data_IF_397053687899
#
_entry.id   IF_397053687899
#
_cell.length_a   1.000
_cell.length_b   1.000
_cell.length_c   1.000
_cell.angle_alpha   90.00
_cell.angle_beta   90.00
_cell.angle_gamma   90.00
#
_symmetry.space_group_name_H-M   'P 1'
#
loop_
_entity.id
_entity.type
_entity.pdbx_description
1 polymer ?
#
# COMPACT_ATOMS: atom_id res chain seq x y z
N UNK A 1 -15.66 23.45 -0.34
CA UNK A 1 -14.81 22.65 -0.61
C UNK A 1 -14.86 21.68 -1.06
N UNK A 2 -14.43 21.30 -2.25
CA UNK A 2 -14.39 20.87 -3.56
C UNK A 2 -13.68 19.98 -2.79
N UNK A 3 -14.18 18.50 -2.29
CA UNK A 3 -12.95 17.53 -2.22
C UNK A 3 -12.14 17.04 -3.55
N UNK A 4 -10.96 16.75 -3.05
CA UNK A 4 -9.98 16.13 -4.01
C UNK A 4 -10.67 15.06 -4.80
N UNK A 5 -10.79 14.68 -5.98
CA UNK A 5 -11.03 13.73 -7.03
C UNK A 5 -10.32 12.45 -6.98
N UNK A 6 -10.15 11.31 -7.12
CA UNK A 6 -9.81 10.29 -7.27
C UNK A 6 -9.97 9.61 -8.61
N UNK A 7 -9.15 8.80 -9.44
CA UNK A 7 -9.38 8.02 -10.29
C UNK A 7 -9.51 6.39 -9.73
N UNK A 8 -10.53 5.55 -10.00
CA UNK A 8 -10.49 4.49 -9.67
C UNK A 8 -10.02 3.49 -10.29
N UNK A 9 -8.79 2.99 -10.00
CA UNK A 9 -8.68 2.00 -10.32
C UNK A 9 -8.97 0.48 -10.06
N UNK A 10 -9.80 -0.32 -10.93
CA UNK A 10 -10.33 -1.70 -10.58
C UNK A 10 -9.63 -2.80 -10.95
N UNK A 11 -8.86 -3.24 -9.94
CA UNK A 11 -8.24 -4.82 -10.52
C UNK A 11 -9.20 -5.71 -10.76
N UNK A 12 -8.73 -6.89 -11.62
CA UNK A 12 -9.37 -7.94 -11.62
C UNK A 12 -10.12 -8.84 -10.46
N UNK A 13 -9.32 -8.85 -9.73
CA UNK A 13 -9.86 -9.15 -8.72
C UNK A 13 -10.93 -8.80 -7.98
N UNK A 14 -10.96 -7.12 -7.99
CA UNK A 14 -12.08 -6.76 -6.83
C UNK A 14 -12.97 -6.91 -8.11
N UNK A 15 -12.92 -6.64 -9.41
CA UNK A 15 -14.07 -6.64 -10.47
C UNK A 15 -14.61 -7.96 -10.17
N UNK A 16 -14.12 -8.98 -9.79
CA UNK A 16 -14.61 -10.47 -10.03
C UNK A 16 -15.47 -10.42 -8.36
N UNK A 17 -15.07 -9.88 -7.49
CA UNK A 17 -15.42 -10.09 -6.08
C UNK A 17 -17.12 -8.50 -6.33
N UNK A 18 -17.35 -8.03 -7.08
CA UNK A 18 -17.74 -7.12 -7.15
C UNK A 18 -19.39 -7.53 -8.12
N UNK A 19 -18.40 -8.83 -9.24
CA UNK A 19 -19.82 -9.29 -9.69
C UNK A 19 -20.24 -10.49 -8.74
N UNK A 20 -19.52 -10.92 -8.28
CA UNK A 20 -20.18 -12.04 -7.11
C UNK A 20 -21.39 -11.31 -6.19
N UNK A 21 -20.96 -10.43 -6.08
CA UNK A 21 -21.62 -9.56 -5.07
C UNK A 21 -23.28 -9.17 -5.87
N UNK A 22 -23.28 -8.66 -7.03
CA UNK A 22 -23.65 -8.19 -8.18
C UNK A 22 -24.79 -9.34 -8.11
N UNK A 23 -24.30 -10.38 -8.45
CA UNK A 23 -25.06 -11.79 -8.76
C UNK A 23 -25.67 -12.23 -7.68
N UNK A 24 -25.31 -12.31 -6.38
CA UNK A 24 -25.70 -12.43 -5.16
C UNK A 24 -27.02 -11.85 -4.90
N UNK A 25 -26.94 -10.38 -5.33
CA UNK A 25 -28.01 -9.21 -5.37
C UNK A 25 -29.16 -9.50 -5.65
N UNK A 26 -29.04 -10.23 -7.58
CA UNK A 26 -29.74 -10.81 -8.17
C UNK A 26 -31.08 -11.56 -7.70
N UNK A 27 -30.30 -12.64 -7.33
CA UNK A 27 -30.06 -14.13 -6.69
C UNK A 27 -30.94 -14.06 -5.40
N UNK A 28 -30.51 -12.80 -4.51
CA UNK A 28 -31.12 -13.20 -3.03
C UNK A 28 -31.30 -11.37 -2.31
N UNK A 29 -32.89 -10.85 -2.35
CA UNK A 29 -33.07 -9.88 -2.39
C UNK A 29 -32.38 -9.15 -0.81
N UNK A 30 -31.80 -9.85 -0.52
CA UNK A 30 -31.19 -9.83 1.00
C UNK A 30 -30.33 -8.93 1.00
N UNK A 31 -29.18 -9.47 0.27
CA UNK A 31 -28.27 -9.08 -0.36
C UNK A 31 -28.04 -7.49 -1.70
N UNK A 32 -29.29 -6.49 -1.92
CA UNK A 32 -28.98 -6.13 -2.54
C UNK A 32 -28.31 -4.98 -1.68
N UNK A 33 -28.55 -4.47 -0.29
CA UNK A 33 -27.90 -3.34 0.60
C UNK A 33 -26.70 -3.77 0.95
N UNK A 34 -25.97 -5.02 0.76
CA UNK A 34 -24.48 -4.63 0.39
C UNK A 34 -24.16 -4.22 -0.88
N UNK A 35 -24.71 -4.64 -2.14
CA UNK A 35 -24.43 -4.10 -3.16
C UNK A 35 -23.99 -2.25 -3.50
N UNK A 36 -25.61 -2.11 -2.73
CA UNK A 36 -25.78 -0.50 -2.57
C UNK A 36 -24.46 0.28 -1.61
N UNK A 37 -24.20 -0.25 -0.58
CA UNK A 37 -23.14 0.25 0.24
C UNK A 37 -21.92 0.13 -0.50
N UNK A 38 -21.50 -0.99 -0.81
CA UNK A 38 -19.83 -0.79 -2.04
C UNK A 38 -20.04 -0.40 -3.33
N UNK A 39 -21.01 -0.35 -3.26
CA UNK A 39 -21.41 1.42 -4.59
C UNK A 39 -21.18 2.66 -4.14
N UNK A 40 -21.69 2.74 -3.02
CA UNK A 40 -21.59 4.10 -2.16
C UNK A 40 -20.06 4.41 -1.63
N UNK A 41 -19.68 3.42 -1.13
CA UNK A 41 -17.91 3.49 -0.41
C UNK A 41 -16.70 3.81 -2.13
N UNK A 42 -17.51 2.89 -2.63
CA UNK A 42 -16.47 3.57 -4.02
C UNK A 42 -16.65 4.90 -4.54
N UNK A 43 -18.24 5.75 -4.90
CA UNK A 43 -17.93 6.71 -5.17
C UNK A 43 -17.80 7.88 -4.00
N UNK A 44 -17.52 7.37 -2.42
CA UNK A 44 -17.21 8.28 -1.93
C UNK A 44 -15.61 8.40 -1.89
N UNK A 45 -14.92 7.32 -2.28
CA UNK A 45 -13.75 6.98 -2.18
C UNK A 45 -12.90 7.78 -3.48
N UNK A 46 -13.96 7.61 -4.36
CA UNK A 46 -14.00 8.46 -5.70
C UNK A 46 -13.94 10.52 -5.84
N UNK A 47 -14.64 10.72 -4.90
CA UNK A 47 -15.04 12.18 -4.27
C UNK A 47 -14.10 12.62 -3.27
N UNK A 48 -13.42 11.59 -2.78
CA UNK A 48 -12.61 12.05 -1.86
C UNK A 48 -12.92 12.49 -0.57
N UNK A 49 -14.80 11.59 -0.31
CA UNK A 49 -15.56 11.76 1.07
C UNK A 49 -15.58 10.70 2.17
N UNK A 50 -14.39 10.05 1.41
CA UNK A 50 -14.31 8.60 2.37
C UNK A 50 -13.08 8.84 1.55
N UNK A 51 -11.73 8.55 3.05
CA UNK A 51 -10.28 8.24 3.04
C UNK A 51 -10.25 6.62 3.35
N UNK A 52 -10.72 5.85 3.36
CA UNK A 52 -10.44 4.74 4.50
C UNK A 52 -10.79 5.11 5.71
N UNK A 53 -10.80 4.00 6.43
CA UNK A 53 -10.88 3.71 7.51
C UNK A 53 -9.54 3.97 8.81
N UNK A 54 -9.30 2.84 8.46
CA UNK A 54 -7.08 2.78 8.60
C UNK A 54 -6.36 1.97 7.61
N UNK A 55 -4.80 2.11 8.11
CA UNK A 55 -4.02 1.33 6.98
C UNK A 55 -3.88 0.20 7.43
N UNK A 56 -3.58 -0.79 6.77
CA UNK A 56 -3.28 -2.33 7.20
C UNK A 56 -1.40 -2.09 7.71
N UNK A 57 -1.00 -3.21 8.28
CA UNK A 57 0.06 -3.18 8.72
C UNK A 57 0.69 -4.43 7.99
N UNK A 58 1.97 -4.64 8.06
CA UNK A 58 2.85 -6.04 8.06
C UNK A 58 2.30 -7.21 9.59
N UNK A 59 2.01 -8.23 9.01
CA UNK A 59 2.06 -9.09 10.17
C UNK A 59 2.55 -10.42 9.72
N UNK A 60 3.62 -10.99 10.32
CA UNK A 60 4.06 -11.99 9.95
C UNK A 60 2.98 -13.44 10.14
N UNK A 61 3.63 -14.23 8.96
CA UNK A 61 2.47 -14.91 8.67
C UNK A 61 1.56 -14.89 7.00
N UNK A 62 1.34 -13.02 7.26
CA UNK A 62 0.28 -12.71 6.49
C UNK A 62 0.29 -11.83 5.16
N UNK A 63 1.44 -11.43 5.15
CA UNK A 63 2.19 -11.03 4.16
C UNK A 63 2.10 -9.10 4.84
N UNK A 64 2.49 -8.21 3.46
CA UNK A 64 3.06 -7.05 3.64
C UNK A 64 2.19 -6.19 3.25
N UNK A 65 1.12 -5.63 3.95
CA UNK A 65 -0.16 -3.97 3.53
C UNK A 65 -0.16 -3.03 3.88
N UNK A 66 1.23 -2.57 4.30
CA UNK A 66 1.83 -1.42 4.61
C UNK A 66 1.34 -0.15 3.69
N UNK A 67 0.99 -0.29 2.83
CA UNK A 67 0.32 0.55 1.55
C UNK A 67 -1.11 0.54 1.33
N UNK A 68 -1.54 -0.42 1.95
CA UNK A 68 -3.19 -0.46 1.69
C UNK A 68 -3.66 -0.16 2.83
N UNK A 69 -5.06 0.28 2.47
CA UNK A 69 -6.04 0.95 3.54
C UNK A 69 -7.57 0.20 3.49
N UNK A 70 -8.17 -0.10 4.39
CA UNK A 70 -9.45 -0.62 4.37
C UNK A 70 -10.64 0.23 4.76
N UNK A 71 -11.56 -0.17 4.37
CA UNK A 71 -12.74 0.72 4.38
C UNK A 71 -13.89 -0.39 5.12
N UNK A 72 -15.03 0.08 5.97
CA UNK A 72 -15.80 -0.80 6.48
C UNK A 72 -16.77 -0.82 5.59
N UNK A 73 -17.70 -1.83 4.88
CA UNK A 73 -19.06 -2.21 4.49
C UNK A 73 -19.97 -3.08 5.27
N UNK A 74 -21.30 -2.60 5.31
CA UNK A 74 -22.12 -3.26 5.75
C UNK A 74 -22.58 -4.03 4.87
N UNK A 75 -23.27 -5.67 5.23
CA UNK A 75 -24.27 -5.93 4.58
C UNK A 75 -25.51 -6.25 5.44
N UNK A 76 -25.97 -5.54 5.93
CA UNK A 76 -26.92 -5.34 6.63
C UNK A 76 -27.09 -4.23 7.59
N UNK A 77 -27.89 -3.45 7.68
CA UNK A 77 -27.97 -1.53 7.58
C UNK A 77 -27.92 -1.82 9.51
N UNK A 78 -28.55 -2.81 10.07
CA UNK A 78 -29.07 -3.32 11.58
C UNK A 78 -27.98 -3.56 12.29
N UNK A 79 -26.60 -4.57 11.51
CA UNK A 79 -25.64 -4.89 11.99
C UNK A 79 -24.72 -3.92 12.02
N UNK A 80 -23.37 -4.44 12.86
CA UNK A 80 -21.80 -3.68 12.47
C UNK A 80 -21.25 -4.22 10.98
N UNK A 81 -20.44 -3.66 10.39
CA UNK A 81 -19.98 -3.84 9.46
C UNK A 81 -18.65 -5.36 9.46
N UNK A 82 -19.88 -5.71 8.36
CA UNK A 82 -19.11 -7.51 8.41
C UNK A 82 -18.53 -7.37 7.30
N UNK A 83 -18.33 -6.34 6.05
CA UNK A 83 -17.09 -6.99 4.89
C UNK A 83 -16.37 -5.29 5.23
N UNK A 84 -14.89 -5.86 4.38
CA UNK A 84 -14.10 -4.93 4.26
C UNK A 84 -13.81 -4.91 2.88
N UNK A 85 -13.12 -3.50 2.45
CA UNK A 85 -12.90 -3.32 1.18
C UNK A 85 -11.61 -2.81 1.35
N UNK A 86 -10.56 -3.20 0.24
CA UNK A 86 -9.27 -2.81 0.67
C UNK A 86 -9.05 -2.10 -0.73
N UNK A 87 -8.03 -0.88 -0.70
CA UNK A 87 -7.50 -0.43 -1.54
C UNK A 87 -6.12 0.47 -1.16
N UNK A 88 -5.70 0.79 -2.53
CA UNK A 88 -4.55 1.52 -1.97
C UNK A 88 -4.18 3.00 -2.75
N UNK A 89 -3.41 3.51 -2.57
CA UNK A 89 -3.39 5.01 -3.05
C UNK A 89 -2.09 5.08 -4.30
N UNK A 90 -2.20 5.40 -5.17
CA UNK A 90 -1.50 5.02 -6.02
C UNK A 90 -0.88 6.63 -7.00
N UNK A 91 0.02 6.89 -7.56
CA UNK A 91 0.08 8.20 -7.97
C UNK A 91 -0.36 8.75 -8.97
N UNK A 92 -0.88 9.55 -9.75
CA UNK A 92 -1.87 10.01 -11.13
C UNK A 92 -0.68 9.27 -12.04
N UNK A 93 -1.65 8.91 -13.19
CA UNK A 93 -1.06 7.88 -14.45
C UNK A 93 -0.48 9.35 -15.06
N UNK A 94 -0.05 10.46 -14.90
CA UNK A 94 0.77 11.22 -15.44
C UNK A 94 0.79 12.92 -14.99
N UNK A 95 0.76 14.18 -15.24
CA UNK A 95 1.27 15.47 -14.86
C UNK A 95 -0.36 15.74 -14.93
N UNK A 96 -0.64 16.44 -13.99
CA UNK A 96 -2.30 17.13 -14.12
C UNK A 96 -3.31 16.09 -14.15
N UNK A 97 -2.93 15.03 -13.73
CA UNK A 97 -4.44 13.77 -13.62
C UNK A 97 -4.60 13.90 -12.07
N UNK A 98 -5.72 13.43 -11.94
CA UNK A 98 -5.71 12.96 -10.56
C UNK A 98 -5.17 11.81 -10.06
N UNK A 99 -5.24 12.03 -8.47
CA UNK A 99 -4.40 10.60 -7.72
C UNK A 99 -5.26 9.45 -7.77
N UNK A 100 -4.76 8.06 -7.87
CA UNK A 100 -5.44 7.25 -8.42
C UNK A 100 -5.66 6.51 -7.00
N UNK A 101 -6.61 5.74 -6.81
CA UNK A 101 -7.28 4.65 -5.50
C UNK A 101 -7.42 3.41 -6.81
N UNK A 102 -6.51 2.41 -6.53
CA UNK A 102 -6.69 1.03 -6.54
C UNK A 102 -7.61 0.15 -5.90
N UNK A 103 -8.74 -0.24 -6.64
CA UNK A 103 -9.53 -0.91 -5.62
C UNK A 103 -9.28 -2.46 -5.39
N UNK A 104 -8.28 -3.36 -4.86
CA UNK A 104 -8.10 -4.60 -4.54
C UNK A 104 -8.96 -5.79 -4.31
N UNK A 105 -10.04 -5.59 -3.10
CA UNK A 105 -10.62 -6.69 -2.53
C UNK A 105 -11.76 -6.31 -1.92
N UNK A 106 -12.90 -6.83 -2.31
CA UNK A 106 -14.09 -6.46 -1.05
C UNK A 106 -14.70 -8.30 -0.53
N UNK A 107 -14.66 -8.41 0.72
CA UNK A 107 -14.97 -9.47 1.76
C UNK A 107 -15.55 -9.57 2.42
N UNK A 108 -15.51 -10.56 3.31
CA UNK A 108 -16.01 -10.42 4.63
C UNK A 108 -15.23 -10.30 5.27
N UNK A 109 -15.18 -9.48 6.73
CA UNK A 109 -14.37 -9.93 7.68
C UNK A 109 -14.15 -10.76 8.36
N UNK A 110 -14.31 -12.15 8.40
CA UNK A 110 -14.67 -13.42 8.88
C UNK A 110 -14.65 -14.39 7.98
N UNK A 111 -14.26 -15.09 8.40
CA UNK A 111 -14.38 -16.24 7.58
C UNK A 111 -12.65 -17.19 7.05
N UNK A 112 -13.07 -18.10 6.29
CA UNK A 112 -11.54 -19.20 6.34
C UNK A 112 -10.72 -18.79 5.45
N UNK A 113 -11.33 -17.82 4.39
CA UNK A 113 -9.80 -17.10 3.34
C UNK A 113 -9.95 -15.38 3.64
N UNK A 114 -8.68 -15.37 4.87
CA UNK A 114 -8.73 -13.87 5.10
C UNK A 114 -8.56 -12.85 4.04
N UNK A 115 -9.37 -11.83 4.16
CA UNK A 115 -9.21 -10.45 3.51
C UNK A 115 -7.69 -10.36 2.83
N UNK A 116 -7.00 -10.77 3.97
CA UNK A 116 -4.96 -9.99 3.58
C UNK A 116 -4.38 -11.07 2.31
N UNK A 117 -4.49 -12.65 2.99
CA UNK A 117 -4.16 -13.79 1.63
C UNK A 117 -4.76 -13.30 0.52
N UNK A 118 -6.05 -12.79 0.17
CA UNK A 118 -6.49 -12.42 -1.33
C UNK A 118 -5.99 -10.90 -1.68
N UNK A 119 -5.68 -10.04 -0.80
CA UNK A 119 -5.16 -8.90 -1.10
C UNK A 119 -3.49 -9.12 -1.80
N UNK A 120 -2.93 -9.86 -0.66
CA UNK A 120 -1.45 -10.41 -1.17
C UNK A 120 -1.50 -11.10 -2.40
N UNK A 121 -1.74 -12.31 -2.24
CA UNK A 121 -2.29 -12.83 -3.32
C UNK A 121 -2.65 -12.01 -5.03
N UNK A 122 -2.94 -10.89 -5.02
CA UNK A 122 -3.60 -10.05 -5.91
C UNK A 122 -2.42 -9.29 -6.45
N UNK A 123 -1.85 -8.59 -5.53
CA UNK A 123 -0.28 -7.81 -5.01
C UNK A 123 0.73 -8.64 -5.53
N UNK A 124 0.97 -10.32 -5.36
CA UNK A 124 2.16 -11.00 -5.69
C UNK A 124 2.60 -11.24 -4.65
N UNK A 125 2.55 -10.75 -3.26
CA UNK A 125 3.17 -10.51 -1.78
C UNK A 125 2.98 -11.59 -1.27
N UNK A 126 3.92 -13.05 -1.10
CA UNK A 126 4.24 -13.70 0.02
C UNK A 126 4.22 -13.50 1.08
N UNK A 127 3.66 -14.45 2.19
CA UNK A 127 3.95 -14.52 3.75
C UNK A 127 5.58 -14.53 4.15
N UNK A 128 5.32 -13.54 5.15
CA UNK A 128 7.07 -13.26 5.71
C UNK A 128 7.78 -12.58 5.19
N UNK A 129 7.46 -11.98 3.45
CA UNK A 129 7.80 -10.95 2.65
C UNK A 129 8.00 -9.71 3.48
N UNK A 130 8.83 -8.96 4.03
CA UNK A 130 8.59 -7.11 4.25
C UNK A 130 8.72 -6.64 2.23
N UNK A 131 7.71 -5.72 2.32
CA UNK A 131 8.55 -4.93 1.39
C UNK A 131 9.41 -4.10 1.45
N UNK A 132 10.26 -4.14 0.35
CA UNK A 132 11.16 -2.66 0.77
C UNK A 132 10.79 -1.43 0.46
N UNK A 133 10.55 -0.25 0.95
CA UNK A 133 10.05 1.29 0.37
C UNK A 133 8.29 0.84 0.69
N UNK A 134 7.52 0.40 0.89
CA UNK A 134 6.31 0.34 1.12
C UNK A 134 5.81 1.00 2.02
N UNK A 135 6.82 1.64 3.38
CA UNK A 135 6.66 2.24 4.51
C UNK A 135 7.31 3.39 5.04
N UNK A 136 7.90 4.57 4.26
CA UNK A 136 8.93 5.69 4.20
C UNK A 136 8.21 6.33 5.65
N UNK A 137 6.98 6.20 6.20
CA UNK A 137 6.50 6.92 7.52
C UNK A 137 6.12 5.75 9.07
N UNK A 138 7.48 5.17 9.26
CA UNK A 138 6.95 4.42 10.21
C UNK A 138 6.42 3.40 10.83
N UNK A 139 7.78 2.38 10.41
CA UNK A 139 7.38 1.17 11.36
C UNK A 139 7.34 1.23 12.71
N UNK A 140 6.02 1.15 12.84
CA UNK A 140 5.47 1.18 14.72
C UNK A 140 6.05 -0.09 15.21
N UNK A 141 6.46 -0.48 15.70
CA UNK A 141 6.85 -1.97 16.71
C UNK A 141 5.44 -2.49 17.17
N UNK A 142 5.21 -3.89 16.85
CA UNK A 142 3.95 -4.50 16.67
C UNK A 142 3.71 -4.66 18.21
N UNK A 143 2.39 -4.43 18.56
CA UNK A 143 2.26 -3.83 19.67
C UNK A 143 1.75 -2.77 20.53
N UNK A 144 1.86 -1.47 19.45
CA UNK A 144 1.09 -0.17 20.04
C UNK A 144 -0.12 -0.23 19.54
N UNK A 145 -1.05 -0.34 20.51
CA UNK A 145 -2.07 0.11 20.25
C UNK A 145 -2.46 1.26 20.33
N UNK A 146 -2.26 1.75 18.80
CA UNK A 146 -2.36 3.29 18.52
C UNK A 146 -3.76 3.92 18.99
N UNK A 147 -3.96 5.07 19.40
CA UNK A 147 -5.06 5.66 19.12
C UNK A 147 -5.44 5.96 18.10
N UNK A 148 -7.11 5.56 17.75
CA UNK A 148 -7.35 5.79 16.01
C UNK A 148 -7.14 7.18 15.40
N UNK A 149 -7.34 8.48 16.51
CA UNK A 149 -6.58 9.74 16.09
C UNK A 149 -5.11 9.71 15.68
N UNK A 150 -4.38 8.96 15.79
CA UNK A 150 -2.68 8.79 15.75
C UNK A 150 -2.98 8.26 14.09
N UNK A 151 -3.97 7.01 13.89
CA UNK A 151 -4.20 6.49 12.34
C UNK A 151 -4.45 7.53 11.53
N UNK A 152 -5.19 8.63 11.99
CA UNK A 152 -5.90 9.37 10.88
C UNK A 152 -4.92 10.19 10.13
N UNK A 153 -3.96 10.55 11.24
CA UNK A 153 -3.07 11.72 11.36
C UNK A 153 -1.96 11.43 10.62
N UNK A 154 -1.68 9.85 10.48
CA UNK A 154 -0.75 8.92 10.02
C UNK A 154 -0.89 8.88 8.45
N UNK A 155 -2.22 8.53 8.35
CA UNK A 155 -2.90 8.50 6.81
C UNK A 155 -3.13 10.00 6.25
N UNK A 156 -3.34 10.88 6.83
CA UNK A 156 -3.52 11.93 6.25
C UNK A 156 -2.22 13.17 5.91
N UNK A 157 -1.15 12.29 6.83
CA UNK A 157 0.67 12.22 6.37
C UNK A 157 0.62 11.85 5.34
N UNK A 158 0.83 10.29 5.09
CA UNK A 158 0.84 9.76 4.04
C UNK A 158 -0.05 10.28 2.80
N UNK A 159 -1.28 10.65 2.60
CA UNK A 159 -1.61 11.44 1.47
C UNK A 159 -1.12 12.74 1.30
N UNK A 160 -0.65 13.04 2.13
CA UNK A 160 0.07 14.40 1.76
C UNK A 160 1.17 14.65 1.22
N UNK A 161 1.95 13.53 1.30
CA UNK A 161 3.24 13.16 1.11
C UNK A 161 2.96 12.60 -0.15
N UNK A 162 2.02 11.50 -0.55
CA UNK A 162 1.77 11.08 -1.80
C UNK A 162 1.34 12.68 -2.87
N UNK A 163 0.38 13.45 -2.03
CA UNK A 163 0.17 14.56 -3.03
C UNK A 163 1.55 15.60 -3.43
N UNK A 164 2.71 15.48 -2.44
CA UNK A 164 3.28 16.32 -2.98
C UNK A 164 3.96 15.84 -3.99
N UNK A 165 4.28 14.82 -3.96
CA UNK A 165 4.72 13.90 -5.39
C UNK A 165 4.06 13.60 -6.39
N UNK A 166 2.61 13.89 -6.61
CA UNK A 166 1.80 13.79 -7.52
C UNK A 166 1.80 14.71 -8.83
N UNK A 167 2.50 15.83 -8.76
CA UNK A 167 3.51 16.78 -9.23
C UNK A 167 4.42 16.55 -9.78
N UNK A 168 5.69 15.50 -9.23
CA UNK A 168 6.66 15.28 -9.82
C UNK A 168 7.01 14.11 -10.24
N UNK A 169 7.61 14.10 -11.49
CA UNK A 169 8.44 13.12 -12.22
C UNK A 169 9.23 12.57 -11.05
N UNK A 170 8.79 11.10 -10.94
CA UNK A 170 9.56 10.27 -10.06
C UNK A 170 10.88 10.49 -10.05
N UNK A 171 11.37 10.77 -8.69
CA UNK A 171 13.01 10.92 -8.43
C UNK A 171 13.70 9.44 -9.18
N UNK A 172 14.47 9.68 -9.69
CA UNK A 172 15.10 8.31 -10.53
C UNK A 172 15.46 7.65 -8.77
N UNK A 173 15.49 7.40 -7.71
CA UNK A 173 15.21 6.51 -7.12
C UNK A 173 14.92 5.06 -7.26
N UNK A 174 14.45 4.71 -8.22
CA UNK A 174 14.60 3.32 -8.98
C UNK A 174 15.11 3.20 -9.71
N UNK A 175 16.21 4.12 -10.16
CA UNK A 175 17.61 3.83 -11.16
C UNK A 175 18.41 2.87 -10.09
N UNK A 176 18.52 1.78 -10.43
CA UNK A 176 19.66 0.80 -9.87
C UNK A 176 21.31 1.52 -10.08
N UNK A 177 21.39 1.83 -8.33
CA UNK A 177 22.47 2.38 -8.44
C UNK A 177 23.74 1.58 -9.05
N UNK A 178 24.41 2.09 -9.84
CA UNK A 178 25.08 1.39 -11.16
C UNK A 178 26.36 1.06 -10.13
N UNK A 179 26.32 0.05 -9.75
CA UNK A 179 27.61 -0.39 -9.09
C UNK A 179 29.01 -0.19 -9.02
N UNK A 180 29.18 -0.07 -10.74
CA UNK A 180 30.03 1.09 -11.10
C UNK A 180 30.53 2.01 -10.66
N UNK A 181 29.39 2.75 -10.42
CA UNK A 181 29.78 4.28 -10.16
C UNK A 181 30.54 4.30 -8.20
N UNK A 182 30.25 3.46 -7.70
CA UNK A 182 30.96 3.04 -6.77
C UNK A 182 32.47 2.46 -6.55
N UNK A 183 32.98 1.86 -7.68
CA UNK A 183 34.24 1.62 -7.83
C UNK A 183 35.74 2.42 -8.45
N UNK A 184 34.83 3.55 -8.22
CA UNK A 184 35.90 4.67 -9.18
C UNK A 184 36.80 5.23 -7.75
N UNK A 185 36.61 5.51 -6.88
CA UNK A 185 37.97 5.97 -5.87
C UNK A 185 38.14 4.50 -4.94
N UNK A 186 39.08 4.53 -5.22
CA UNK A 186 40.54 3.82 -4.01
C UNK A 186 41.52 3.42 -5.33
N UNK A 187 42.17 3.78 -6.16
CA UNK A 187 43.33 3.80 -6.74
C UNK A 187 44.40 4.65 -6.01
N UNK A 188 44.33 4.69 -4.35
CA UNK A 188 45.10 5.72 -3.49
C UNK A 188 46.23 4.75 -3.27
N UNK A 189 47.72 5.86 -4.11
CA UNK A 189 48.83 5.39 -4.17
C UNK A 189 49.17 4.57 -2.99
N UNK A 190 50.21 3.51 -3.82
CA UNK A 190 50.90 2.92 -2.55
C UNK A 190 51.87 3.40 -1.97
N UNK A 191 52.31 4.10 -0.92
CA UNK A 191 53.93 4.15 -0.40
C UNK A 191 54.52 2.58 -0.72
N UNK A 192 55.58 3.40 -1.49
CA UNK A 192 57.14 2.62 -1.38
C UNK A 192 57.89 2.81 -0.49
N UNK A 193 57.88 1.50 0.11
CA UNK A 193 58.81 0.88 1.63
C UNK A 193 60.25 1.09 0.62
N UNK A 194 60.84 1.51 1.53
CA UNK A 194 62.27 1.85 1.27
C UNK A 194 63.15 0.43 1.58
N UNK A 195 63.98 -0.19 0.76
CA UNK A 195 64.48 -0.94 0.37
C UNK A 195 65.91 -1.28 1.82
N UNK A 196 65.70 -2.42 3.03
CA UNK A 196 67.06 -1.88 3.54
C UNK A 196 68.01 -3.18 3.48
N UNK A 197 68.83 -2.93 3.28
CA UNK A 197 70.32 -3.59 2.82
C UNK A 197 70.50 -4.47 3.58
N UNK A 198 71.12 -5.57 3.20
CA UNK A 198 72.07 -6.49 3.04
C UNK A 198 73.47 -6.01 4.07
N UNK A 199 73.28 -6.85 5.67
CA UNK A 199 74.73 -6.58 6.35
C UNK A 199 74.83 -8.15 6.65
N UNK A 200 76.20 -8.65 5.80
CA UNK A 200 76.82 -9.34 6.38
C UNK A 200 77.34 -9.43 7.72
N UNK A 201 77.65 -10.28 8.61
CA UNK A 201 78.98 -10.19 9.22
C UNK A 201 78.90 -11.39 10.37
N UNK A 202 79.74 -12.39 10.31
CA UNK A 202 79.93 -13.39 10.85
C UNK A 202 79.12 -14.39 12.38
#
# INVERSE_FOLDING_TARGET
MSGQQYELVVGDGFARDLMRIAADARADPSKVFLRQQVLKEMRELASGKSNGYHALGYEAGKGDLRDCVTSYVQSDGQKQADHRLVFREMPPAGPGLPPRRELLAIKPRHGSNGIYAHVCARLNRHANDRQPGLNAFGDRPAGSGGNEKLRHEELDANRLVAHTYAGQVPLATSRPLDPAAFGARGSGSQPTSPSKGTGKHL
#
